data_IF_853577983462
#
_entry.id   IF_853577983462
#
_cell.length_a   1.000
_cell.length_b   1.000
_cell.length_c   1.000
_cell.angle_alpha   90.00
_cell.angle_beta   90.00
_cell.angle_gamma   90.00
#
_symmetry.space_group_name_H-M   'P 1'
#
loop_
_entity.id
_entity.type
_entity.pdbx_description
1 polymer ?
#
# COMPACT_ATOMS: atom_id res chain seq x y z
N UNK A 1 2.55 -2.62 26.32
CA UNK A 1 2.70 -2.63 24.87
C UNK A 1 3.50 -1.81 24.38
N UNK A 2 4.11 -2.15 23.27
CA UNK A 2 4.69 -1.56 22.27
C UNK A 2 3.82 -0.13 21.83
N UNK A 3 4.09 0.88 21.48
CA UNK A 3 3.52 2.03 21.36
C UNK A 3 3.07 1.46 19.52
N UNK A 4 1.82 1.58 19.58
CA UNK A 4 1.58 1.31 18.35
C UNK A 4 1.13 2.69 18.14
N UNK A 5 1.33 2.73 16.13
CA UNK A 5 1.04 3.92 15.59
C UNK A 5 -0.12 3.72 14.45
N UNK A 6 -1.53 4.12 14.51
CA UNK A 6 -2.55 3.30 14.27
C UNK A 6 -2.52 4.88 12.59
N UNK A 7 -2.69 4.60 11.54
CA UNK A 7 -2.41 5.46 10.47
C UNK A 7 -3.22 6.58 10.26
N UNK A 8 -4.80 6.23 11.54
CA UNK A 8 -5.51 7.65 11.46
C UNK A 8 -6.45 6.54 12.68
N UNK A 9 -7.21 7.69 13.50
CA UNK A 9 -7.78 7.24 14.81
C UNK A 9 -8.88 6.63 14.19
N UNK A 10 -9.77 6.11 15.00
CA UNK A 10 -10.94 4.68 15.15
C UNK A 10 -11.94 6.01 14.26
N UNK A 11 -12.52 5.67 13.17
CA UNK A 11 -13.60 6.08 12.86
C UNK A 11 -15.00 5.17 13.09
N UNK A 12 -15.32 5.71 14.15
CA UNK A 12 -16.39 5.48 14.74
C UNK A 12 -17.95 4.96 14.40
N UNK A 13 -18.12 5.94 12.71
CA UNK A 13 -19.20 5.34 11.94
C UNK A 13 -19.02 4.24 11.28
N UNK A 14 -17.84 3.50 11.68
CA UNK A 14 -17.45 2.43 10.32
C UNK A 14 -17.81 1.10 11.49
N UNK A 15 -16.33 1.37 12.73
CA UNK A 15 -16.42 -0.07 13.59
C UNK A 15 -16.48 0.70 14.86
N UNK A 16 -16.89 0.21 16.03
CA UNK A 16 -16.92 0.84 17.42
C UNK A 16 -15.52 1.07 18.10
N UNK A 17 -14.24 0.47 17.57
CA UNK A 17 -13.12 0.51 18.32
C UNK A 17 -11.93 -0.12 17.69
N UNK A 18 -10.80 -0.10 17.59
CA UNK A 18 -9.38 -0.42 17.28
C UNK A 18 -9.27 -1.80 17.05
N UNK A 19 -10.30 -2.90 17.74
CA UNK A 19 -10.09 -4.06 17.70
C UNK A 19 -10.89 -4.85 16.12
N UNK A 20 -11.91 -4.33 16.31
CA UNK A 20 -12.87 -4.25 15.11
C UNK A 20 -12.46 -3.63 13.98
N UNK A 21 -11.52 -3.20 13.52
CA UNK A 21 -10.83 -2.17 12.59
C UNK A 21 -10.28 -3.58 11.56
N UNK A 22 -9.59 -4.20 11.54
CA UNK A 22 -9.20 -5.56 10.90
C UNK A 22 -10.94 -6.36 10.34
N UNK A 23 -11.22 -6.75 11.11
CA UNK A 23 -12.00 -7.41 10.71
C UNK A 23 -13.42 -6.64 9.40
N UNK A 24 -13.83 -5.09 10.05
CA UNK A 24 -14.84 -4.32 9.10
C UNK A 24 -13.89 -4.26 8.20
N UNK A 25 -12.89 -4.05 8.07
CA UNK A 25 -11.58 -3.80 6.31
C UNK A 25 -11.74 -4.99 5.82
N UNK A 26 -11.27 -5.73 6.41
CA UNK A 26 -11.57 -7.36 5.23
C UNK A 26 -12.96 -7.42 4.98
N UNK A 27 -13.98 -7.58 5.57
CA UNK A 27 -15.01 -7.59 5.38
C UNK A 27 -15.80 -6.61 3.91
N UNK A 28 -15.35 -5.69 4.27
CA UNK A 28 -15.60 -4.54 2.99
C UNK A 28 -15.39 -3.94 1.90
N UNK A 29 -13.76 -4.63 1.75
CA UNK A 29 -13.11 -5.24 0.51
C UNK A 29 -13.64 -6.85 0.39
N UNK A 30 -14.11 -7.56 0.76
CA UNK A 30 -14.30 -8.85 0.77
C UNK A 30 -15.70 -8.77 -0.40
N UNK A 31 -16.97 -8.10 0.26
CA UNK A 31 -18.33 -7.76 -0.39
C UNK A 31 -18.23 -6.85 -1.34
N UNK A 32 -17.10 -6.04 -1.82
CA UNK A 32 -17.16 -5.14 -2.64
C UNK A 32 -16.16 -5.77 -4.14
N UNK A 33 -15.53 -6.92 -3.66
CA UNK A 33 -14.14 -7.27 -4.32
C UNK A 33 -14.81 -7.45 -6.17
N UNK A 34 -15.83 -7.28 -6.47
CA UNK A 34 -16.49 -7.67 -7.81
C UNK A 34 -16.36 -6.87 -8.43
N UNK A 35 -16.80 -5.62 -7.93
CA UNK A 35 -16.77 -4.05 -8.36
C UNK A 35 -15.70 -3.08 -8.32
N UNK A 36 -14.33 -3.80 -7.67
CA UNK A 36 -13.60 -2.85 -7.28
C UNK A 36 -12.41 -2.01 -7.99
N UNK A 37 -12.17 -2.88 -9.37
CA UNK A 37 -11.66 -2.25 -10.16
C UNK A 37 -12.25 -1.35 -11.06
N UNK A 38 -13.36 -1.37 -11.61
CA UNK A 38 -14.55 -0.74 -12.17
C UNK A 38 -14.50 0.64 -10.96
N UNK A 39 -14.59 0.60 -9.87
CA UNK A 39 -14.36 1.91 -8.84
C UNK A 39 -13.04 2.60 -8.81
N UNK A 40 -12.09 1.60 -9.20
CA UNK A 40 -10.33 2.20 -8.71
C UNK A 40 -10.75 2.67 -10.34
N UNK A 41 -10.96 2.69 -11.78
CA UNK A 41 -10.91 3.28 -12.99
C UNK A 41 -11.64 4.34 -12.75
N UNK A 42 -12.57 4.03 -11.98
CA UNK A 42 -13.59 5.51 -11.98
C UNK A 42 -12.08 6.78 -11.28
N UNK A 43 -11.56 6.35 -9.76
CA UNK A 43 -10.97 7.28 -9.28
C UNK A 43 -9.77 8.13 -10.18
N UNK A 44 -9.32 7.06 -10.99
CA UNK A 44 -8.00 7.32 -11.58
C UNK A 44 -8.42 8.08 -13.43
N UNK A 45 -9.37 8.21 -13.48
CA UNK A 45 -10.13 8.33 -15.28
C UNK A 45 -9.24 7.26 -15.67
N UNK A 46 -8.82 6.24 -15.23
CA UNK A 46 -7.68 5.30 -16.81
C UNK A 46 -6.36 5.54 -16.26
N UNK A 47 -6.35 6.59 -16.05
CA UNK A 47 -4.56 7.05 -16.05
C UNK A 47 -3.53 6.02 -14.45
N UNK A 48 -4.30 5.24 -14.19
CA UNK A 48 -3.66 4.80 -12.80
C UNK A 48 -2.37 3.31 -13.32
N UNK A 49 -2.70 3.29 -14.62
CA UNK A 49 -1.86 2.00 -14.63
C UNK A 49 -0.81 2.83 -15.25
N UNK A 50 -0.32 3.84 -15.76
CA UNK A 50 0.22 4.39 -16.82
C UNK A 50 1.61 5.16 -15.37
N UNK A 51 0.01 6.01 -14.28
CA UNK A 51 1.26 6.14 -12.88
C UNK A 51 1.66 4.75 -12.17
N UNK A 52 1.19 4.07 -12.03
CA UNK A 52 1.98 3.20 -11.39
C UNK A 52 3.08 2.60 -12.05
N UNK A 53 3.26 2.20 -12.76
CA UNK A 53 4.74 1.93 -13.66
C UNK A 53 5.36 3.03 -14.24
N UNK A 54 5.40 4.56 -14.07
CA UNK A 54 6.08 5.27 -14.20
C UNK A 54 6.95 5.51 -12.53
N UNK A 55 5.64 5.03 -11.49
CA UNK A 55 6.51 5.04 -9.80
C UNK A 55 6.98 3.91 -9.46
N UNK A 56 6.86 2.29 -9.92
CA UNK A 56 7.85 1.67 -9.93
C UNK A 56 9.15 1.44 -10.80
N UNK A 57 9.04 1.89 -11.53
CA UNK A 57 10.69 2.84 -12.28
C UNK A 57 11.23 3.67 -11.57
N UNK A 58 10.41 4.65 -11.34
CA UNK A 58 11.04 5.63 -10.32
C UNK A 58 11.61 5.10 -8.83
N UNK A 59 11.18 4.39 -8.45
CA UNK A 59 11.60 3.32 -7.27
C UNK A 59 12.60 2.59 -7.57
N UNK A 60 13.02 1.93 -8.87
CA UNK A 60 14.23 1.00 -9.01
C UNK A 60 13.45 0.21 -9.34
N UNK A 61 12.49 -0.74 -9.64
CA UNK A 61 11.78 -1.70 -10.06
C UNK A 61 12.58 -1.86 -10.94
N UNK A 62 13.40 -3.21 -10.88
CA UNK A 62 14.02 -4.31 -11.98
C UNK A 62 13.86 -5.70 -12.43
N UNK A 63 14.44 -5.97 -13.46
CA UNK A 63 14.46 -7.27 -14.34
C UNK A 63 14.65 -8.27 -13.21
N UNK A 64 14.21 -9.48 -12.76
CA UNK A 64 14.76 -10.42 -12.17
C UNK A 64 14.89 -10.65 -10.64
N UNK A 65 14.01 -8.77 -10.32
CA UNK A 65 14.09 -8.81 -8.14
C UNK A 65 12.39 -9.70 -8.30
N UNK A 66 12.57 -10.32 -7.04
CA UNK A 66 11.32 -10.60 -6.34
C UNK A 66 10.51 -9.80 -5.39
N UNK A 67 9.84 -9.90 -5.88
CA UNK A 67 8.32 -8.53 -5.88
C UNK A 67 7.79 -9.13 -4.93
N UNK A 68 7.30 -9.00 -3.68
CA UNK A 68 6.07 -8.90 -3.20
C UNK A 68 5.14 -7.47 -3.33
N UNK A 69 4.19 -7.40 -3.48
CA UNK A 69 2.89 -7.10 -3.82
C UNK A 69 1.60 -7.11 -2.39
N UNK A 70 2.03 -6.37 -1.50
CA UNK A 70 1.13 -6.40 -0.12
C UNK A 70 -0.08 -5.67 -0.18
N UNK A 71 -1.16 -5.79 0.24
CA UNK A 71 -2.42 -5.86 0.43
C UNK A 71 -2.78 -5.00 -1.05
N UNK A 72 -2.42 -6.61 -1.75
CA UNK A 72 -2.66 -6.64 -3.25
C UNK A 72 -4.05 -6.04 -4.18
N UNK A 73 -5.08 -6.17 -3.22
CA UNK A 73 -6.58 -6.38 -3.77
C UNK A 73 -6.45 -7.27 -4.66
N UNK A 74 -6.94 -6.98 -6.25
CA UNK A 74 -7.03 -7.31 -7.37
C UNK A 74 -5.64 -7.57 -8.31
N UNK A 75 -4.95 -6.95 -7.36
CA UNK A 75 -3.21 -7.21 -8.43
C UNK A 75 -3.00 -6.25 -9.52
N UNK A 76 -3.86 -5.01 -9.16
CA UNK A 76 -3.35 -3.84 -9.51
C UNK A 76 -2.44 -3.73 -10.20
N UNK A 77 -1.12 -3.14 -8.92
CA UNK A 77 -0.03 -2.82 -8.47
C UNK A 77 1.21 -4.21 -9.56
N UNK A 78 0.71 -5.29 -8.54
CA UNK A 78 1.38 -6.76 -9.04
C UNK A 78 1.53 -6.50 -10.82
N UNK A 79 -0.16 -6.57 -11.29
CA UNK A 79 -0.22 -6.46 -13.12
C UNK A 79 1.14 -5.49 -13.57
N UNK A 80 0.92 -3.89 -13.30
CA UNK A 80 1.81 -3.06 -13.88
C UNK A 80 3.14 -3.49 -13.56
N UNK A 81 4.04 -4.14 -12.32
CA UNK A 81 5.09 -4.92 -12.01
C UNK A 81 5.35 -5.76 -13.46
N UNK A 82 4.49 -6.93 -13.62
CA UNK A 82 4.35 -8.17 -14.86
C UNK A 82 5.64 -7.69 -15.64
N UNK A 83 5.54 -6.37 -16.39
CA UNK A 83 6.29 -6.01 -17.62
C UNK A 83 8.01 -5.63 -17.29
N UNK A 84 7.74 -5.56 -15.75
CA UNK A 84 9.30 -5.67 -15.39
C UNK A 84 9.73 -7.13 -14.71
N UNK A 85 9.18 -7.56 -14.18
CA UNK A 85 9.70 -9.34 -13.30
C UNK A 85 9.10 -10.12 -13.40
N UNK A 86 9.21 -11.06 -13.36
CA UNK A 86 8.66 -12.29 -13.28
C UNK A 86 8.23 -12.86 -12.08
N UNK A 87 9.02 -12.46 -11.05
CA UNK A 87 9.48 -12.79 -9.85
C UNK A 87 8.35 -12.37 -9.20
N UNK A 88 6.61 -12.22 -8.84
CA UNK A 88 6.23 -11.28 -7.92
C UNK A 88 5.44 -12.22 -7.19
N UNK A 89 4.76 -12.74 -6.10
CA UNK A 89 4.06 -12.60 -4.89
C UNK A 89 3.01 -11.46 -5.10
N UNK A 90 1.74 -11.82 -4.50
CA UNK A 90 0.51 -11.55 -4.21
C UNK A 90 0.06 -11.88 -3.31
N UNK A 91 -0.36 -10.69 -2.40
CA UNK A 91 -0.97 -10.95 -0.80
C UNK A 91 -1.68 -10.02 0.01
N UNK A 92 -2.70 -10.27 0.09
CA UNK A 92 -3.82 -9.41 0.88
C UNK A 92 -5.02 -10.61 1.96
N UNK A 93 -5.43 -9.59 2.88
CA UNK A 93 -6.10 -10.21 4.12
C UNK A 93 -7.88 -10.74 3.51
N UNK A 94 -7.74 -10.05 2.41
CA UNK A 94 -9.27 -10.28 1.65
C UNK A 94 -9.49 -11.48 1.00
N UNK A 95 -9.68 -12.87 1.07
CA UNK A 95 -10.03 -13.50 -0.17
C UNK A 95 -10.38 -13.29 -1.39
N UNK A 96 -12.37 -12.61 -1.01
CA UNK A 96 -12.70 -11.88 -2.23
C UNK A 96 -11.82 -10.97 -3.16
N UNK A 97 -10.97 -9.93 -2.65
CA UNK A 97 -10.29 -9.15 -3.23
C UNK A 97 -8.96 -10.32 -4.44
N UNK A 98 -8.09 -11.53 -3.64
CA UNK A 98 -7.71 -12.40 -3.92
C UNK A 98 -8.62 -13.41 -5.15
N UNK A 99 -9.14 -13.55 -4.95
CA UNK A 99 -10.20 -14.85 -6.07
C UNK A 99 -10.12 -13.65 -7.55
N UNK A 100 -10.72 -12.38 -7.00
CA UNK A 100 -11.83 -11.42 -8.01
C UNK A 100 -10.23 -11.08 -8.38
N UNK A 101 -8.64 -11.40 -8.27
CA UNK A 101 -7.45 -10.90 -8.85
C UNK A 101 -7.28 -12.40 -9.72
N UNK A 102 -7.27 -13.42 -9.43
CA UNK A 102 -7.16 -14.97 -9.94
C UNK A 102 -7.64 -14.67 -11.37
N UNK A 103 -9.00 -13.93 -11.22
CA UNK A 103 -9.51 -14.26 -12.73
C UNK A 103 -9.22 -12.81 -13.84
N UNK A 104 -7.88 -12.37 -13.51
CA UNK A 104 -6.98 -10.83 -13.97
C UNK A 104 -5.73 -11.32 -14.60
N UNK A 105 -5.03 -12.24 -13.83
CA UNK A 105 -3.67 -12.48 -13.43
C UNK A 105 -3.20 -13.93 -12.72
N UNK A 106 -2.45 -14.92 -12.84
CA UNK A 106 -1.67 -16.32 -12.72
C UNK A 106 -1.11 -15.69 -11.64
N UNK A 107 -0.44 -14.71 -11.30
CA UNK A 107 0.31 -14.48 -9.98
C UNK A 107 0.33 -15.57 -8.72
N UNK A 108 1.35 -15.83 -8.30
CA UNK A 108 1.03 -16.50 -6.78
C UNK A 108 0.38 -15.95 -5.53
N UNK A 109 -0.96 -16.26 -5.21
CA UNK A 109 -1.81 -15.60 -3.86
C UNK A 109 -1.53 -16.16 -2.80
N UNK A 110 -1.15 -15.70 -1.47
CA UNK A 110 -1.72 -15.13 -0.31
C UNK A 110 -1.73 -14.40 0.74
N UNK A 111 -3.22 -15.66 1.10
CA UNK A 111 -3.61 -14.95 2.32
C UNK A 111 -3.17 -14.50 3.72
N UNK A 112 -2.73 -13.35 3.71
CA UNK A 112 -2.54 -12.84 5.17
C UNK A 112 -3.06 -11.84 5.50
N UNK A 113 -2.79 -11.39 7.25
CA UNK A 113 -2.93 -9.99 8.01
C UNK A 113 -1.43 -9.40 7.45
N UNK A 114 -1.45 -8.29 7.03
CA UNK A 114 -0.27 -7.54 6.67
C UNK A 114 0.74 -7.02 8.16
N UNK A 115 0.79 -7.33 9.10
CA UNK A 115 1.00 -7.18 10.36
C UNK A 115 2.04 -8.60 10.39
N UNK A 116 1.79 -9.31 10.15
CA UNK A 116 2.47 -10.82 10.44
C UNK A 116 2.64 -11.48 8.52
N UNK A 117 3.77 -11.01 7.90
CA UNK A 117 4.10 -11.83 6.92
C UNK A 117 4.46 -13.31 6.62
N UNK A 118 3.94 -14.60 6.50
CA UNK A 118 4.23 -15.67 6.25
C UNK A 118 5.39 -16.17 5.38
N UNK A 119 6.32 -15.09 5.43
CA UNK A 119 7.98 -15.39 4.01
C UNK A 119 8.86 -15.60 5.54
N UNK A 120 9.90 -15.47 5.31
CA UNK A 120 11.36 -15.81 5.94
C UNK A 120 11.71 -14.76 5.78
N UNK A 121 13.23 -14.54 6.29
CA UNK A 121 13.53 -13.03 6.54
C UNK A 121 14.65 -12.79 4.96
N UNK A 122 14.57 -11.79 4.75
CA UNK A 122 15.64 -11.40 3.23
C UNK A 122 14.65 -12.35 1.86
N UNK A 123 13.84 -12.50 1.84
CA UNK A 123 13.20 -13.32 1.03
C UNK A 123 12.71 -12.53 -0.37
N UNK A 124 12.68 -10.73 -0.55
CA UNK A 124 12.31 -10.17 -1.26
C UNK A 124 13.25 -9.01 -1.78
N UNK A 125 13.80 -8.50 -2.97
CA UNK A 125 14.15 -7.49 -3.33
C UNK A 125 13.27 -6.74 -3.30
N UNK A 126 12.28 -6.61 -3.62
CA UNK A 126 10.80 -5.29 -4.14
C UNK A 126 10.10 -5.25 -3.23
N UNK A 127 9.33 -4.71 -2.50
CA UNK A 127 7.92 -4.62 -1.75
C UNK A 127 7.20 -2.96 -2.59
N UNK A 128 5.83 -3.57 -2.71
CA UNK A 128 4.90 -2.82 -3.17
C UNK A 128 3.73 -2.65 -2.05
N UNK A 129 3.26 -1.47 -1.79
CA UNK A 129 1.57 -1.56 -1.00
C UNK A 129 1.05 -0.13 -2.25
N UNK A 130 0.11 -0.28 -2.80
CA UNK A 130 -0.53 0.35 -3.44
C UNK A 130 -1.89 1.01 -2.62
N UNK A 131 -1.95 2.10 -2.14
CA UNK A 131 -3.60 2.46 -1.74
C UNK A 131 -3.80 2.14 -0.58
N UNK A 132 -2.80 1.43 0.07
CA UNK A 132 -3.71 0.40 1.11
C UNK A 132 -3.16 0.40 2.49
N UNK A 133 -1.88 1.34 3.23
CA UNK A 133 -0.93 2.02 3.89
C UNK A 133 -2.72 2.26 4.70
N UNK A 134 -3.27 3.08 4.67
CA UNK A 134 -4.28 3.54 5.56
C UNK A 134 -5.60 2.60 6.12
N UNK A 135 -5.01 1.17 5.68
CA UNK A 135 -6.01 -0.08 6.15
C UNK A 135 -4.92 -0.92 7.07
N UNK A 136 -4.50 -0.40 7.45
CA UNK A 136 -3.17 -1.64 8.49
C UNK A 136 -3.47 -0.91 9.91
N UNK A 137 -3.44 -1.83 10.75
CA UNK A 137 -3.83 -1.64 12.31
C UNK A 137 -2.56 -0.79 13.09
N UNK A 138 -1.08 -1.17 12.29
CA UNK A 138 0.02 -0.76 13.03
C UNK A 138 1.16 -0.27 11.89
N UNK A 139 1.35 1.17 12.14
CA UNK A 139 2.35 1.17 10.77
C UNK A 139 3.61 0.69 11.31
N UNK A 140 3.88 0.82 12.94
CA UNK A 140 5.52 0.32 13.16
C UNK A 140 5.87 -1.14 13.31
N UNK A 141 4.67 -1.87 13.39
CA UNK A 141 4.84 -3.75 13.34
C UNK A 141 4.23 -3.69 11.71
N UNK A 142 4.12 -3.26 10.97
CA UNK A 142 4.13 -3.22 9.64
C UNK A 142 5.18 -3.09 9.29
N UNK A 143 5.96 -1.79 9.34
CA UNK A 143 7.45 -1.21 8.61
C UNK A 143 8.31 -2.22 9.12
N UNK A 144 8.21 -2.81 10.44
CA UNK A 144 8.98 -3.64 10.84
C UNK A 144 9.02 -5.19 10.06
N UNK A 145 8.09 -5.70 9.84
CA UNK A 145 7.74 -7.26 8.71
C UNK A 145 8.04 -7.02 7.39
N UNK A 146 7.91 -5.22 7.00
CA UNK A 146 8.38 -5.70 5.89
C UNK A 146 9.80 -5.25 6.02
N UNK A 147 10.69 -4.64 6.88
CA UNK A 147 12.32 -4.63 7.04
C UNK A 147 12.70 -5.98 6.97
N UNK A 148 11.92 -7.09 7.98
CA UNK A 148 12.27 -8.32 7.98
C UNK A 148 12.43 -9.43 6.98
N UNK A 149 11.59 -9.03 5.96
CA UNK A 149 11.11 -9.77 4.80
C UNK A 149 12.09 -9.55 3.44
N UNK A 150 12.21 -8.05 3.56
CA UNK A 150 13.13 -7.24 2.50
C UNK A 150 14.90 -7.91 2.71
N UNK A 151 15.19 -8.25 1.71
CA UNK A 151 16.86 -8.50 1.59
C UNK A 151 17.73 -7.04 1.49
N UNK A 152 19.02 -7.16 2.11
CA UNK A 152 19.58 -6.38 2.20
C UNK A 152 20.09 -5.14 0.84
N UNK A 153 19.98 -3.80 0.78
CA UNK A 153 20.08 -3.42 -0.78
C UNK A 153 18.60 -3.33 -1.40
N UNK A 154 17.26 -4.53 -0.96
CA UNK A 154 15.96 -3.99 -1.21
C UNK A 154 15.63 -2.65 -0.76
N UNK A 155 14.16 -2.72 -1.65
CA UNK A 155 13.59 -1.29 -1.19
C UNK A 155 11.88 -1.88 -1.34
N UNK A 156 11.41 -0.49 -1.00
CA UNK A 156 9.91 -0.99 -0.65
C UNK A 156 9.17 0.86 -1.51
N UNK A 157 8.29 0.51 -2.51
CA UNK A 157 7.79 1.82 -2.73
C UNK A 157 5.96 1.39 -2.03
N UNK A 158 5.53 2.60 -1.32
CA UNK A 158 4.22 2.91 -0.86
C UNK A 158 3.97 3.67 -1.70
N UNK A 159 2.42 3.65 -2.22
CA UNK A 159 1.74 4.67 -2.81
C UNK A 159 0.56 5.24 -2.18
N UNK A 160 0.38 6.25 -1.74
CA UNK A 160 -1.17 6.40 -1.77
C UNK A 160 -1.35 8.06 -2.25
N UNK A 161 -2.91 8.49 -1.35
CA UNK A 161 -3.23 9.69 -1.93
C UNK A 161 -3.15 10.45 -0.45
N UNK A 162 -2.76 11.82 -0.61
CA UNK A 162 -2.54 12.83 0.24
C UNK A 162 -3.52 13.90 0.04
N UNK A 163 -4.50 14.58 1.02
CA UNK A 163 -4.83 15.63 0.31
C UNK A 163 -3.82 16.69 -0.13
N UNK A 164 -4.30 18.03 -0.90
CA UNK A 164 -3.44 18.98 -1.53
C UNK A 164 -3.51 19.48 -0.67
N UNK A 165 -2.67 20.63 -0.37
CA UNK A 165 -1.73 21.72 0.38
C UNK A 165 -3.21 22.76 0.21
N UNK A 166 -3.06 23.09 -1.06
CA UNK A 166 -3.84 24.22 -1.63
C UNK A 166 -5.68 23.98 -1.20
N UNK A 167 -6.60 24.84 -1.14
CA UNK A 167 -7.65 24.88 -0.65
C UNK A 167 -8.23 24.79 -1.59
N UNK A 168 -8.19 24.86 -2.67
CA UNK A 168 -8.97 24.85 -4.27
C UNK A 168 -8.95 23.43 -4.11
N UNK A 169 -7.34 22.71 -4.64
CA UNK A 169 -7.16 21.29 -4.47
C UNK A 169 -7.85 20.16 -3.48
N UNK A 170 -7.52 20.73 -2.30
CA UNK A 170 -8.62 20.20 -1.20
C UNK A 170 -9.85 19.79 -1.43
N UNK A 171 -10.72 20.74 -1.69
CA UNK A 171 -12.13 20.75 -2.17
C UNK A 171 -12.54 20.52 -3.44
N UNK A 172 -12.11 20.48 -4.56
CA UNK A 172 -11.93 19.59 -5.65
C UNK A 172 -11.89 18.01 -5.53
N UNK A 173 -10.56 17.72 -4.66
CA UNK A 173 -10.35 16.35 -4.51
C UNK A 173 -11.34 15.87 -3.53
N UNK A 174 -12.08 16.33 -2.16
CA UNK A 174 -13.06 16.47 -1.41
C UNK A 174 -14.46 15.76 -2.61
N UNK A 175 -14.63 17.26 -3.06
CA UNK A 175 -15.68 17.01 -3.74
C UNK A 175 -15.62 15.61 -5.00
N UNK A 176 -14.62 15.23 -5.38
CA UNK A 176 -14.33 14.30 -6.39
C UNK A 176 -14.21 12.95 -5.90
N UNK A 177 -13.92 12.71 -4.28
CA UNK A 177 -13.54 11.45 -3.70
C UNK A 177 -14.94 11.15 -2.89
N UNK A 178 -15.53 12.80 -2.41
CA UNK A 178 -16.17 12.46 -0.73
C UNK A 178 -17.81 12.44 -1.62
N UNK A 179 -18.00 12.87 -2.56
CA UNK A 179 -19.67 13.50 -3.66
C UNK A 179 -19.81 12.14 -4.60
N UNK A 180 -18.47 12.37 -5.85
CA UNK A 180 -18.53 11.82 -7.25
C UNK A 180 -18.59 10.41 -6.99
N UNK A 181 -17.56 10.03 -6.85
CA UNK A 181 -17.13 8.73 -6.72
C UNK A 181 -18.20 7.86 -6.05
N UNK A 182 -18.49 7.92 -4.55
CA UNK A 182 -19.51 7.65 -3.61
C UNK A 182 -20.87 7.31 -5.05
N UNK A 183 -21.21 8.51 -5.27
CA UNK A 183 -22.66 8.47 -6.15
C UNK A 183 -22.30 7.33 -7.10
N UNK A 184 -21.60 7.44 -7.85
CA UNK A 184 -21.24 6.67 -9.44
C UNK A 184 -20.83 5.08 -8.74
N UNK A 185 -20.31 4.89 -7.89
CA UNK A 185 -20.00 3.76 -6.76
C UNK A 185 -21.29 2.90 -7.18
N UNK A 186 -22.19 3.67 -6.44
CA UNK A 186 -23.57 2.97 -5.90
C UNK A 186 -24.92 2.83 -7.41
N UNK A 187 -24.36 4.00 -8.04
CA UNK A 187 -24.81 3.78 -9.52
C UNK A 187 -24.59 2.16 -10.35
N UNK A 188 -23.63 2.43 -10.47
CA UNK A 188 -22.49 1.39 -11.07
C UNK A 188 -22.93 -0.06 -10.63
N UNK A 189 -22.47 -0.01 -9.32
CA UNK A 189 -22.58 -1.43 -8.42
C UNK A 189 -23.98 -2.00 -8.46
N UNK A 190 -24.92 -0.65 -8.48
CA UNK A 190 -26.65 -1.48 -7.34
C UNK A 190 -25.97 -1.77 -6.05
N UNK A 191 -24.81 -1.28 -4.95
CA UNK A 191 -24.77 -2.30 -4.01
C UNK A 191 -23.82 -0.58 -2.99
N UNK A 192 -25.01 -0.64 -1.95
CA UNK A 192 -24.77 0.16 -0.84
C UNK A 192 -23.38 0.12 -0.24
N UNK A 193 -22.73 -1.00 -0.13
CA UNK A 193 -22.03 -1.57 0.54
C UNK A 193 -20.29 -0.62 -0.72
N UNK A 194 -20.74 -0.63 -1.94
CA UNK A 194 -19.66 -0.22 -2.72
C UNK A 194 -19.73 1.80 -2.30
N UNK A 195 -20.53 2.08 -1.93
CA UNK A 195 -21.25 3.47 -1.81
C UNK A 195 -20.11 3.86 -0.64
N UNK A 196 -20.51 3.27 0.62
CA UNK A 196 -19.68 2.95 2.02
C UNK A 196 -18.27 3.00 1.90
N UNK A 197 -17.66 1.69 1.42
CA UNK A 197 -16.40 1.80 0.81
C UNK A 197 -15.80 3.66 0.57
N UNK A 198 -16.35 3.52 -0.50
CA UNK A 198 -16.10 5.27 -1.15
C UNK A 198 -16.16 6.46 0.52
N UNK A 199 -17.00 6.45 0.89
CA UNK A 199 -17.06 7.01 2.00
C UNK A 199 -15.81 6.66 2.61
N UNK A 200 -15.97 5.91 3.23
CA UNK A 200 -14.62 5.15 3.92
C UNK A 200 -13.20 5.25 3.58
N UNK A 201 -13.04 5.34 1.99
CA UNK A 201 -11.79 5.40 1.26
C UNK A 201 -11.52 6.79 1.39
N UNK A 202 -12.62 8.26 1.28
CA UNK A 202 -12.14 9.71 1.66
C UNK A 202 -12.07 9.76 3.23
N UNK A 203 -12.38 9.33 3.88
CA UNK A 203 -12.53 9.59 5.63
C UNK A 203 -11.37 8.79 5.56
N UNK A 204 -10.57 7.92 5.31
CA UNK A 204 -9.28 7.13 5.89
C UNK A 204 -8.32 7.78 4.72
N UNK A 205 -8.51 8.80 3.97
CA UNK A 205 -7.71 9.61 3.38
C UNK A 205 -7.26 10.81 4.11
N UNK A 206 -8.17 11.71 4.37
CA UNK A 206 -8.32 12.81 5.18
C UNK A 206 -8.12 12.53 6.86
N UNK A 207 -7.85 11.47 7.05
CA UNK A 207 -7.87 11.33 8.94
C UNK A 207 -6.02 10.38 8.76
N UNK A 208 -5.86 10.62 7.81
CA UNK A 208 -4.48 9.83 7.87
C UNK A 208 -3.26 10.66 8.79
N UNK A 209 -2.46 9.71 9.21
CA UNK A 209 -1.33 10.39 9.78
C UNK A 209 -1.00 11.23 8.60
N UNK A 210 0.16 12.69 8.53
CA UNK A 210 0.79 13.45 8.35
C UNK A 210 2.03 12.56 7.45
N UNK A 211 2.30 12.82 6.25
CA UNK A 211 3.76 12.19 5.14
C UNK A 211 4.92 12.05 6.20
N UNK A 212 5.26 12.89 7.42
CA UNK A 212 6.20 12.87 8.14
C UNK A 212 6.54 12.07 8.91
N UNK A 213 5.09 11.83 9.78
CA UNK A 213 4.92 10.48 10.24
C UNK A 213 5.41 9.22 9.85
N UNK A 214 4.97 9.13 9.27
CA UNK A 214 4.89 7.84 8.17
C UNK A 214 6.47 7.46 7.85
N UNK A 215 7.45 8.54 6.80
CA UNK A 215 8.95 8.64 6.43
C UNK A 215 9.19 8.51 8.23
N UNK A 216 9.11 9.18 9.77
CA UNK A 216 9.45 8.68 10.67
C UNK A 216 9.38 7.54 11.05
N UNK A 217 8.11 6.62 11.13
CA UNK A 217 8.19 5.22 11.44
C UNK A 217 8.87 4.42 10.41
N UNK A 218 9.49 4.75 9.23
CA UNK A 218 9.59 3.70 8.28
C UNK A 218 11.47 3.52 8.66
N UNK A 219 12.12 4.97 9.05
CA UNK A 219 13.38 5.20 9.93
C UNK A 219 13.23 4.35 11.17
N UNK A 220 12.00 4.63 12.01
CA UNK A 220 12.44 3.81 13.07
C UNK A 220 12.60 2.61 13.09
N UNK A 221 11.84 1.90 11.96
CA UNK A 221 11.78 0.58 11.37
C UNK A 221 13.12 -0.23 10.87
N UNK A 222 14.20 1.41 10.45
CA UNK A 222 15.73 0.72 10.35
C UNK A 222 15.77 1.09 8.60
N UNK A 223 14.59 1.24 7.78
CA UNK A 223 14.62 1.75 6.92
C UNK A 223 16.04 3.30 6.48
N UNK A 224 16.71 3.61 5.50
CA UNK A 224 17.51 4.51 4.92
C UNK A 224 17.08 4.77 4.15
N UNK A 225 17.56 5.85 3.61
CA UNK A 225 16.97 7.02 2.29
C UNK A 225 15.43 7.30 2.41
N UNK A 226 14.64 7.12 3.40
CA UNK A 226 13.03 7.26 3.54
C UNK A 226 12.84 8.87 2.66
N UNK A 227 11.98 8.83 1.93
CA UNK A 227 11.39 9.82 1.22
C UNK A 227 10.43 9.46 0.75
N UNK A 228 9.68 11.19 0.17
CA UNK A 228 8.25 11.08 -0.74
C UNK A 228 8.10 12.12 -1.48
N UNK A 229 8.06 11.42 -2.57
CA UNK A 229 7.78 11.79 -3.86
C UNK A 229 6.27 12.40 -4.33
N UNK A 230 6.09 13.35 -4.96
CA UNK A 230 4.30 14.06 -5.09
C UNK A 230 3.99 14.23 -6.02
N UNK A 231 3.18 13.31 -6.98
CA UNK A 231 3.01 13.43 -8.29
C UNK A 231 1.57 13.78 -8.70
N UNK A 232 1.04 15.32 -9.27
CA UNK A 232 0.13 15.64 -9.23
C UNK A 232 -0.57 16.55 -8.05
N UNK A 233 -0.01 16.84 -7.13
CA UNK A 233 -0.29 17.21 -6.02
C UNK A 233 -0.93 16.30 -4.61
N UNK A 234 -1.06 15.38 -5.19
CA UNK A 234 -1.82 14.42 -4.30
C UNK A 234 -1.39 12.93 -4.53
N UNK A 235 -0.98 12.66 -5.27
CA UNK A 235 -0.29 11.10 -5.24
C UNK A 235 1.48 10.99 -4.27
N UNK A 236 1.23 9.99 -3.40
CA UNK A 236 2.30 10.13 -2.50
C UNK A 236 2.84 9.06 -2.87
N UNK A 237 4.36 9.64 -3.60
CA UNK A 237 5.18 7.72 -3.61
C UNK A 237 5.99 7.75 -2.17
N UNK A 238 6.05 6.82 -1.49
CA UNK A 238 6.92 6.74 -0.05
C UNK A 238 8.49 5.55 -0.70
N UNK A 239 9.16 5.81 -0.64
CA UNK A 239 10.41 5.37 -0.61
C UNK A 239 11.28 4.57 0.03
N UNK A 240 11.73 3.59 0.29
CA UNK A 240 12.71 3.49 1.70
C UNK A 240 13.78 2.51 1.09
N UNK A 241 15.05 2.08 1.73
CA UNK A 241 15.89 0.83 1.10
C UNK A 241 16.61 0.30 2.77
N UNK A 242 16.98 -0.74 2.78
CA UNK A 242 17.14 -1.78 3.58
C UNK A 242 18.85 -1.76 3.16
N UNK A 243 19.75 -0.82 4.15
CA UNK A 243 20.99 -0.78 4.05
C UNK A 243 21.93 -2.23 3.61
N UNK A 244 22.48 -2.17 2.57
CA UNK A 244 23.18 -3.45 2.07
C UNK A 244 24.10 -3.44 3.33
N UNK A 245 24.02 -5.10 4.04
CA UNK A 245 25.12 -5.59 5.01
C UNK A 245 26.77 -4.98 4.48
N UNK A 246 27.32 -4.42 5.04
CA UNK A 246 28.44 -4.26 4.58
C UNK A 246 29.63 -5.26 4.85
N UNK A 247 29.72 -6.00 4.19
CA UNK A 247 31.24 -7.20 4.70
C UNK A 247 32.53 -6.06 5.03
N UNK A 248 32.46 -5.86 6.27
CA UNK A 248 33.62 -5.35 7.38
C UNK A 248 34.88 -6.53 6.68
N UNK A 249 35.47 -6.09 5.81
CA UNK A 249 36.36 -6.76 5.78
C UNK A 249 37.49 -5.63 6.70
N UNK A 250 37.39 -6.14 8.03
CA UNK A 250 38.46 -5.70 9.13
C UNK A 250 39.71 -6.43 8.02
N UNK A 251 40.40 -5.40 8.11
CA UNK A 251 41.87 -5.60 7.21
C UNK A 251 42.95 -5.90 8.11
N UNK A 252 43.13 -7.12 8.75
CA UNK A 252 44.51 -7.81 9.56
C UNK A 252 45.41 -7.26 8.70
N UNK A 253 46.00 -5.88 9.19
CA UNK A 253 47.19 -5.08 8.90
C UNK A 253 48.53 -6.30 9.51
N UNK A 254 49.02 -7.61 8.93
CA UNK A 254 50.23 -7.74 9.30
C UNK A 254 51.40 -6.95 9.39
N UNK A 255 51.45 -6.63 10.67
CA UNK A 255 52.90 -6.29 10.90
C UNK A 255 54.08 -7.03 10.54
N UNK A 256 54.76 -6.91 10.17
CA UNK A 256 56.34 -6.85 9.85
C UNK A 256 57.48 -6.59 10.44
#
# INVERSE_FOLDING_TARGET
>A
MPDTLPPHPVLGEYYGDASQRERFVRNIFDETAEWYDDIIGMLSFGSGNRYRKMALARAGLKPGMRLLDLATGTGVVARASAGVTDHIVTSDASIGMLLAGRTKHHLPLVQNAGERLPFRDHSFDFLTIGFALRHFADLRGLFAELFRVLRPSGRVLILEITPPRSRAGYALLRFHLGTVVPFLARLRSRNAEAEKLMHYYWDTIRSCVPPDTILDALRGAGFSDAKRHVELGTFSEYTASKLGGGSGELGAGTRD
#
